data_IF_375467544581
#
_entry.id   IF_375467544581
#
_cell.length_a   1.000
_cell.length_b   1.000
_cell.length_c   1.000
_cell.angle_alpha   90.00
_cell.angle_beta   90.00
_cell.angle_gamma   90.00
#
_symmetry.space_group_name_H-M   'P 1'
#
loop_
_entity.id
_entity.type
_entity.pdbx_description
1 polymer ?
#
# COMPACT_ATOMS: atom_id res chain seq x y z
N UNK A 1 18.09 23.66 35.06
CA UNK A 1 19.72 22.57 34.11
C UNK A 1 19.08 22.70 32.92
N UNK A 2 20.64 22.85 32.04
CA UNK A 2 20.31 23.09 30.81
C UNK A 2 19.39 21.72 30.12
N UNK A 3 19.06 20.91 30.74
CA UNK A 3 18.72 19.79 29.49
C UNK A 3 17.09 19.68 29.46
N UNK A 4 16.56 20.85 30.73
CA UNK A 4 14.91 20.76 30.15
C UNK A 4 14.64 21.60 28.85
N UNK A 5 15.91 22.44 28.44
CA UNK A 5 15.72 23.11 27.33
C UNK A 5 15.48 22.17 25.84
N UNK A 6 15.87 21.14 25.64
CA UNK A 6 16.31 20.04 24.62
C UNK A 6 15.24 19.10 25.14
N UNK A 7 14.52 18.60 26.17
CA UNK A 7 14.01 17.57 26.57
C UNK A 7 12.98 18.18 27.30
N UNK A 8 11.89 18.10 26.81
CA UNK A 8 10.15 18.11 27.30
C UNK A 8 9.79 16.99 28.13
N UNK A 9 10.14 16.11 27.21
CA UNK A 9 9.38 14.81 28.11
C UNK A 9 10.34 13.42 27.74
N UNK A 10 9.95 12.38 28.25
CA UNK A 10 9.92 11.52 27.40
C UNK A 10 9.43 10.04 27.34
N UNK A 11 9.12 9.55 27.03
CA UNK A 11 8.56 8.05 26.54
C UNK A 11 8.89 7.05 26.15
N UNK A 12 8.68 5.79 27.05
CA UNK A 12 8.58 4.37 26.37
C UNK A 12 8.99 4.03 24.36
N UNK A 13 7.79 4.51 24.13
CA UNK A 13 7.27 4.24 23.24
C UNK A 13 7.96 3.89 21.89
N UNK A 14 9.19 4.54 21.55
CA UNK A 14 9.95 4.19 20.54
C UNK A 14 11.41 3.08 20.86
N UNK A 15 11.66 3.45 21.93
CA UNK A 15 12.39 1.84 22.37
C UNK A 15 12.00 0.62 21.72
N UNK A 16 10.27 0.84 22.51
CA UNK A 16 9.61 -0.68 22.49
C UNK A 16 9.35 -0.69 20.80
N UNK A 17 8.75 0.01 19.88
CA UNK A 17 8.34 -0.04 18.66
C UNK A 17 9.57 -0.16 17.95
N UNK A 18 11.16 0.37 18.43
CA UNK A 18 12.24 0.36 17.59
C UNK A 18 12.59 -1.35 17.72
N UNK A 19 12.58 -2.01 19.18
CA UNK A 19 12.79 -3.34 19.40
C UNK A 19 11.46 -4.32 18.86
N UNK A 20 10.61 -4.17 19.10
CA UNK A 20 9.23 -5.15 18.04
C UNK A 20 9.63 -5.19 16.16
N UNK A 21 9.86 -3.90 15.73
CA UNK A 21 10.08 -3.61 14.79
C UNK A 21 11.33 -4.91 13.88
N UNK A 22 12.25 -4.36 14.49
CA UNK A 22 13.79 -5.26 14.68
C UNK A 22 12.92 -6.99 15.15
N UNK A 23 12.36 -7.05 16.20
CA UNK A 23 12.02 -8.75 16.36
C UNK A 23 11.32 -9.20 15.22
N UNK A 24 10.44 -8.26 14.61
CA UNK A 24 9.77 -8.91 13.23
C UNK A 24 10.89 -8.56 11.99
N UNK A 25 11.99 -8.88 12.08
CA UNK A 25 12.72 -8.89 10.77
C UNK A 25 12.97 -7.42 9.88
N UNK A 26 12.05 -6.49 10.71
CA UNK A 26 12.22 -5.37 10.31
C UNK A 26 13.25 -4.14 10.46
N UNK A 27 13.24 -3.43 10.24
CA UNK A 27 14.06 -2.19 10.24
C UNK A 27 13.55 -0.73 10.81
N UNK A 28 13.88 0.07 11.29
CA UNK A 28 13.82 1.43 11.76
C UNK A 28 14.93 2.65 11.57
N UNK A 29 14.48 3.64 10.61
CA UNK A 29 15.39 4.68 10.84
C UNK A 29 15.18 6.25 10.55
N UNK A 30 15.59 7.18 11.16
CA UNK A 30 15.34 8.17 11.92
C UNK A 30 16.62 9.28 11.45
N UNK A 31 15.53 10.18 10.56
CA UNK A 31 16.03 11.70 9.79
C UNK A 31 15.66 12.44 9.97
N UNK A 32 16.63 13.68 10.15
CA UNK A 32 15.84 15.06 10.00
C UNK A 32 15.39 15.30 8.91
N UNK A 33 14.40 16.27 8.97
CA UNK A 33 13.39 16.96 8.05
C UNK A 33 14.07 17.89 7.23
N UNK A 34 14.09 18.23 6.14
CA UNK A 34 14.83 18.85 5.16
C UNK A 34 14.63 20.72 5.73
N UNK A 35 13.33 20.55 6.36
CA UNK A 35 13.18 21.99 6.98
C UNK A 35 12.71 22.16 8.30
N UNK A 36 11.80 21.18 8.98
CA UNK A 36 11.78 21.13 10.31
C UNK A 36 11.45 19.67 11.00
N UNK A 37 11.47 19.17 11.72
CA UNK A 37 11.28 17.94 12.09
C UNK A 37 12.11 16.77 12.03
N UNK A 38 11.67 15.61 12.38
CA UNK A 38 11.79 14.73 12.01
C UNK A 38 11.15 13.19 11.53
N UNK A 39 12.07 12.54 10.50
CA UNK A 39 11.16 11.85 9.62
C UNK A 39 11.52 10.22 10.56
N UNK A 40 10.83 9.63 10.40
CA UNK A 40 10.88 8.20 11.17
C UNK A 40 10.56 7.66 9.84
N UNK A 41 11.10 6.10 9.71
CA UNK A 41 10.79 5.48 8.64
C UNK A 41 10.89 3.83 9.06
N UNK A 42 9.54 3.09 8.89
CA UNK A 42 9.47 1.74 9.16
C UNK A 42 9.20 0.66 8.16
N UNK A 43 10.03 -0.21 8.24
CA UNK A 43 10.09 -1.31 7.38
C UNK A 43 9.94 -2.64 8.12
N UNK A 44 8.61 -3.58 7.48
CA UNK A 44 8.39 -4.52 8.29
C UNK A 44 9.62 -5.78 7.18
N UNK A 45 9.52 -6.64 8.23
CA UNK A 45 10.63 -7.65 6.81
C UNK A 45 8.46 -8.35 7.04
N UNK A 46 8.64 -8.82 6.01
CA UNK A 46 8.00 -10.05 5.93
C UNK A 46 7.97 -11.45 5.90
N UNK A 47 7.87 -11.61 7.05
CA UNK A 47 7.92 -13.22 7.42
C UNK A 47 6.88 -13.90 6.62
N UNK A 48 7.21 -14.51 5.06
CA UNK A 48 6.13 -15.82 4.90
C UNK A 48 6.43 -16.64 5.87
N UNK A 49 5.29 -16.71 6.78
CA UNK A 49 5.09 -18.09 7.01
C UNK A 49 4.37 -18.97 5.95
N UNK A 50 5.73 -19.12 5.39
CA UNK A 50 5.75 -20.71 4.59
C UNK A 50 5.77 -21.73 5.88
N UNK A 51 4.50 -21.85 6.02
CA UNK A 51 4.34 -23.36 6.71
C UNK A 51 4.04 -24.40 5.82
N UNK A 52 5.16 -25.32 5.64
CA UNK A 52 5.51 -26.31 4.87
C UNK A 52 6.28 -27.00 5.87
N UNK A 53 5.55 -28.16 6.50
CA UNK A 53 6.15 -29.01 7.43
C UNK A 53 4.56 -30.41 6.69
N UNK A 54 4.96 -30.62 5.84
CA UNK A 54 5.72 -32.42 5.37
C UNK A 54 4.12 -33.41 5.84
N UNK A 55 3.80 -34.26 4.87
CA UNK A 55 3.40 -35.56 4.98
C UNK A 55 4.27 -36.64 5.49
N UNK A 56 3.14 -37.84 6.04
CA UNK A 56 3.26 -39.02 4.72
C UNK A 56 1.38 -40.18 5.65
N UNK A 57 0.29 -39.62 4.74
CA UNK A 57 -0.62 -41.00 4.89
C UNK A 57 -1.34 -41.11 5.09
N UNK A 58 -2.28 -40.76 4.39
CA UNK A 58 -3.80 -41.65 4.13
C UNK A 58 -4.88 -41.46 3.20
N UNK A 59 -4.28 -41.88 1.85
CA UNK A 59 -5.67 -41.80 1.15
C UNK A 59 -7.09 -42.93 1.46
N UNK A 60 -8.08 -43.16 1.70
CA UNK A 60 -9.04 -42.70 0.00
C UNK A 60 -10.11 -42.21 0.39
N UNK A 61 -10.79 -41.82 -0.65
CA UNK A 61 -12.40 -41.88 -1.09
C UNK A 61 -13.27 -40.37 -0.58
N UNK A 62 -13.39 -39.99 -1.54
CA UNK A 62 -14.99 -39.55 -2.40
C UNK A 62 -15.69 -38.50 -1.50
N UNK A 63 -16.18 -37.56 -2.33
CA UNK A 63 -16.93 -36.46 -2.27
C UNK A 63 -16.58 -34.90 -1.89
N UNK A 64 -16.54 -34.15 -2.80
CA UNK A 64 -16.46 -32.82 -2.37
C UNK A 64 -17.42 -31.73 -1.80
N UNK A 65 -17.85 -30.78 -0.40
CA UNK A 65 -18.93 -30.49 -0.22
C UNK A 65 -18.50 -28.97 -0.91
N UNK A 66 -18.99 -28.66 -2.38
CA UNK A 66 -19.83 -27.68 -3.22
C UNK A 66 -20.06 -26.70 -2.19
N UNK A 67 -19.17 -25.28 -2.41
CA UNK A 67 -20.00 -24.03 -2.09
C UNK A 67 -18.72 -22.83 -1.75
N UNK A 68 -18.00 -22.90 -1.65
CA UNK A 68 -16.68 -21.70 -0.77
C UNK A 68 -15.46 -21.33 -1.80
N UNK A 69 -15.49 -22.03 -2.78
CA UNK A 69 -13.63 -22.10 -3.59
C UNK A 69 -14.26 -21.36 -4.76
N UNK A 70 -15.19 -20.51 -4.86
CA UNK A 70 -15.16 -19.80 -6.83
C UNK A 70 -15.02 -18.26 -5.79
N UNK A 71 -15.41 -17.60 -5.00
CA UNK A 71 -15.05 -16.33 -4.25
C UNK A 71 -13.48 -16.09 -4.37
N UNK A 72 -12.92 -17.03 -3.35
CA UNK A 72 -11.31 -17.07 -3.04
C UNK A 72 -10.24 -17.17 -4.31
N UNK A 73 -10.50 -17.98 -5.12
CA UNK A 73 -9.72 -18.23 -6.84
C UNK A 73 -9.91 -17.09 -7.15
N UNK A 74 -11.22 -16.22 -7.54
CA UNK A 74 -11.07 -15.13 -8.63
C UNK A 74 -10.37 -14.09 -7.68
N UNK A 75 -10.62 -13.47 -6.32
CA UNK A 75 -9.33 -12.56 -4.99
C UNK A 75 -8.43 -12.78 -5.50
N UNK A 76 -7.57 -14.24 -5.33
CA UNK A 76 -6.11 -14.04 -5.31
C UNK A 76 -5.66 -14.51 -6.39
N UNK A 77 -6.72 -14.93 -7.62
CA UNK A 77 -6.03 -14.29 -8.95
C UNK A 77 -5.63 -13.02 -9.59
N UNK A 78 -6.33 -12.08 -9.16
CA UNK A 78 -6.56 -10.83 -9.02
C UNK A 78 -5.32 -10.36 -8.12
N UNK A 79 -5.33 -10.35 -6.72
CA UNK A 79 -3.79 -10.21 -6.06
C UNK A 79 -2.87 -10.44 -6.82
N UNK A 80 -2.69 -11.50 -7.35
CA UNK A 80 -1.76 -12.12 -8.55
C UNK A 80 -1.67 -10.73 -9.68
N UNK A 81 -2.53 -10.61 -10.01
CA UNK A 81 -2.85 -9.91 -12.00
C UNK A 81 -2.43 -8.15 -11.28
N UNK A 82 -2.65 -7.81 -9.69
CA UNK A 82 -1.69 -6.52 -9.33
C UNK A 82 -0.74 -7.02 -8.89
N UNK A 83 0.02 -7.95 -8.70
CA UNK A 83 1.42 -8.12 -7.69
C UNK A 83 1.16 -7.94 -6.50
N UNK A 84 0.04 -9.28 -6.16
CA UNK A 84 -0.13 -9.62 -4.44
C UNK A 84 -0.74 -8.26 -3.91
N UNK A 85 -0.96 -7.23 -4.68
CA UNK A 85 -0.73 -5.69 -3.88
C UNK A 85 -2.32 -5.13 -3.50
N UNK A 86 -3.02 -4.85 -2.71
CA UNK A 86 -3.93 -4.04 -2.26
C UNK A 86 -3.90 -2.86 -2.53
N UNK A 87 -4.23 -1.92 -3.24
CA UNK A 87 -4.54 -0.38 -3.51
C UNK A 87 -5.27 0.34 -1.96
N UNK A 88 -4.58 1.17 -1.31
CA UNK A 88 -4.96 2.12 -0.57
C UNK A 88 -6.12 2.44 -0.44
N UNK A 89 -7.35 2.85 0.08
CA UNK A 89 -8.68 3.47 0.04
C UNK A 89 -8.29 5.09 -0.81
N UNK A 90 -6.61 5.28 -0.08
CA UNK A 90 -6.10 6.95 -0.64
C UNK A 90 -5.93 7.09 -2.49
N UNK A 91 -5.23 5.08 -2.59
CA UNK A 91 -4.75 5.17 -3.78
C UNK A 91 -6.51 4.82 -4.89
N UNK A 92 -7.39 4.16 -4.05
CA UNK A 92 -8.26 4.25 -5.02
C UNK A 92 -9.14 5.34 -5.45
N UNK A 93 -9.24 6.21 -4.52
CA UNK A 93 -9.81 7.86 -4.18
C UNK A 93 -8.90 8.39 -5.44
N UNK A 94 -7.42 8.18 -5.38
CA UNK A 94 -6.47 9.12 -6.51
C UNK A 94 -7.06 8.51 -7.97
N UNK A 95 -7.56 6.96 -8.32
CA UNK A 95 -7.93 6.23 -9.64
C UNK A 95 -9.30 7.32 -10.20
N UNK A 96 -10.43 7.16 -8.85
CA UNK A 96 -11.43 7.59 -9.31
C UNK A 96 -11.63 8.97 -9.69
N UNK A 97 -10.63 9.68 -9.13
CA UNK A 97 -10.56 10.92 -9.24
C UNK A 97 -10.33 11.00 -10.71
N UNK A 98 -9.25 10.71 -11.16
CA UNK A 98 -8.16 10.44 -12.64
C UNK A 98 -9.25 10.13 -13.56
N UNK A 99 -10.04 8.68 -13.41
CA UNK A 99 -11.37 8.42 -14.03
C UNK A 99 -11.67 9.98 -14.51
N UNK A 100 -12.65 10.70 -13.48
CA UNK A 100 -13.82 11.35 -13.55
C UNK A 100 -12.66 12.75 -14.53
N UNK A 101 -11.77 12.96 -13.93
CA UNK A 101 -11.04 14.29 -15.00
C UNK A 101 -10.44 14.05 -16.44
N UNK A 102 -10.53 12.98 -16.37
CA UNK A 102 -9.75 12.16 -17.49
C UNK A 102 -7.99 12.57 -17.37
N UNK A 103 -7.20 13.23 -16.70
CA UNK A 103 -5.90 13.52 -16.61
C UNK A 103 -6.11 14.78 -15.54
N UNK A 104 -5.28 14.08 -14.50
CA UNK A 104 -4.75 15.23 -13.44
C UNK A 104 -3.08 14.58 -13.02
N UNK A 105 -2.71 16.19 -12.08
CA UNK A 105 -1.49 16.52 -11.57
C UNK A 105 -1.35 16.43 -10.56
N UNK A 106 -0.49 16.34 -9.78
CA UNK A 106 -0.08 16.55 -8.11
C UNK A 106 -1.12 17.79 -7.67
N UNK A 107 -1.23 18.74 -8.14
CA UNK A 107 -1.33 19.79 -7.27
C UNK A 107 -3.46 19.57 -7.53
N UNK A 108 -3.86 19.46 -9.02
CA UNK A 108 -5.47 18.95 -8.98
C UNK A 108 -5.63 17.90 -7.90
N UNK A 109 -5.29 16.48 -7.83
CA UNK A 109 -5.23 15.93 -6.92
C UNK A 109 -5.18 16.50 -5.28
N UNK A 110 -4.19 16.88 -5.33
CA UNK A 110 -4.29 17.66 -3.92
C UNK A 110 -4.96 18.34 -3.54
N UNK A 111 -5.86 19.36 -4.47
CA UNK A 111 -6.84 20.53 -3.95
C UNK A 111 -8.42 19.03 -3.93
N UNK A 112 -8.38 18.34 -5.12
CA UNK A 112 -9.82 17.66 -5.00
C UNK A 112 -10.30 16.43 -3.56
N UNK A 113 -8.81 15.87 -3.27
CA UNK A 113 -9.03 15.36 -2.38
C UNK A 113 -8.15 15.22 -0.75
N UNK A 114 -7.92 16.96 -0.87
CA UNK A 114 -7.47 17.58 0.77
C UNK A 114 -5.93 16.64 0.70
N UNK A 115 -4.95 15.93 0.06
CA UNK A 115 -4.36 15.63 0.46
C UNK A 115 -2.74 16.96 0.54
N UNK A 116 -1.88 16.75 0.88
CA UNK A 116 -0.63 17.60 0.52
C UNK A 116 -0.04 17.26 -0.59
N UNK A 117 0.58 18.16 -1.38
CA UNK A 117 1.04 18.33 -3.02
C UNK A 117 2.17 16.87 -2.69
N UNK A 118 3.03 16.83 -1.92
CA UNK A 118 3.73 16.23 -1.67
C UNK A 118 3.15 14.38 -1.57
N UNK A 119 2.01 13.90 -0.71
CA UNK A 119 1.43 12.94 -0.97
C UNK A 119 0.82 12.62 -2.21
N UNK A 120 0.19 13.69 -2.66
CA UNK A 120 -0.45 13.61 -4.19
C UNK A 120 0.86 13.37 -5.03
N UNK A 121 1.77 13.93 -5.34
CA UNK A 121 2.90 13.58 -6.03
C UNK A 121 3.45 12.00 -5.92
N UNK A 122 4.03 11.79 -4.38
CA UNK A 122 4.43 10.03 -4.30
C UNK A 122 3.37 9.13 -4.62
N UNK A 123 2.00 9.77 -4.82
CA UNK A 123 1.05 9.06 -4.60
C UNK A 123 0.85 8.05 -6.50
N UNK A 124 0.99 9.17 -7.19
CA UNK A 124 1.02 9.16 -8.50
C UNK A 124 2.17 8.63 -9.53
N UNK A 125 3.13 9.10 -8.38
CA UNK A 125 4.62 7.88 -9.01
C UNK A 125 4.20 6.40 -8.85
N UNK A 126 3.83 6.19 -7.00
CA UNK A 126 3.75 4.79 -6.54
C UNK A 126 2.59 4.19 -7.66
N UNK A 127 1.29 4.96 -8.16
CA UNK A 127 0.21 4.48 -9.32
C UNK A 127 1.11 4.26 -10.58
N UNK A 128 1.95 4.94 -11.11
CA UNK A 128 2.29 4.86 -12.50
C UNK A 128 3.76 3.89 -12.59
N UNK A 129 4.33 3.81 -11.29
CA UNK A 129 5.46 2.52 -11.38
C UNK A 129 4.61 1.24 -11.38
N UNK A 130 3.35 0.85 -11.06
CA UNK A 130 2.70 -0.09 -11.06
C UNK A 130 1.80 -0.44 -12.06
N UNK A 131 2.08 0.56 -12.93
CA UNK A 131 1.12 0.45 -14.48
C UNK A 131 -0.30 0.99 -14.32
N UNK A 132 -0.45 1.54 -12.99
CA UNK A 132 -1.99 1.78 -13.14
C UNK A 132 -2.30 2.97 -13.61
N UNK A 133 -1.37 4.22 -13.62
CA UNK A 133 -1.26 5.35 -14.59
C UNK A 133 -0.33 5.49 -15.18
N UNK A 134 -0.41 6.39 -16.60
CA UNK A 134 0.80 6.65 -17.63
C UNK A 134 0.68 8.35 -17.75
N UNK A 135 2.16 8.75 -17.85
CA UNK A 135 2.25 10.14 -17.90
C UNK A 135 1.73 10.48 -19.00
N UNK A 136 1.39 12.05 -19.21
CA UNK A 136 0.72 12.39 -19.97
C UNK A 136 1.79 13.48 -21.22
N UNK A 137 2.08 14.27 -21.81
CA UNK A 137 3.10 14.94 -22.16
C UNK A 137 3.35 16.26 -21.44
N UNK A 138 2.20 16.65 -20.79
CA UNK A 138 2.20 17.73 -20.01
C UNK A 138 2.41 17.57 -18.69
N UNK A 139 2.87 15.96 -18.03
CA UNK A 139 3.57 15.67 -16.56
C UNK A 139 2.33 15.45 -16.05
N UNK A 140 1.04 15.70 -16.39
CA UNK A 140 -0.27 14.76 -15.58
C UNK A 140 -0.20 13.46 -16.11
N UNK A 141 -1.13 13.04 -15.31
CA UNK A 141 -1.20 11.19 -15.38
C UNK A 141 -2.54 11.03 -15.64
N UNK A 142 -2.60 9.68 -16.46
CA UNK A 142 -4.11 9.47 -17.18
C UNK A 142 -4.03 8.11 -16.44
N UNK A 143 -5.55 7.54 -16.66
CA UNK A 143 -5.25 6.06 -15.78
C UNK A 143 -4.83 4.79 -17.59
N UNK A 144 -4.16 4.20 -17.48
CA UNK A 144 -3.71 2.89 -17.59
C UNK A 144 -5.23 1.82 -18.35
N UNK A 145 -5.12 1.16 -19.17
CA UNK A 145 -5.91 -0.06 -19.80
C UNK A 145 -6.15 -0.93 -18.29
N UNK A 146 -4.71 -0.95 -17.65
CA UNK A 146 -4.99 -1.43 -16.58
C UNK A 146 -5.30 -0.86 -14.97
N UNK A 147 -5.14 0.15 -15.28
CA UNK A 147 -5.93 1.33 -13.62
C UNK A 147 -7.54 0.60 -14.29
N UNK A 148 -8.14 1.23 -15.50
CA UNK A 148 -9.67 0.99 -15.59
C UNK A 148 -9.60 -0.27 -15.27
N UNK A 149 -9.28 -1.44 -15.84
CA UNK A 149 -9.84 -2.35 -14.88
C UNK A 149 -9.92 -3.11 -13.96
N UNK A 150 -8.42 -2.95 -13.15
CA UNK A 150 -8.94 -2.65 -11.53
C UNK A 150 -10.21 -2.01 -11.06
N UNK A 151 -10.40 -0.61 -12.08
CA UNK A 151 -11.62 -0.62 -11.36
C UNK A 151 -12.63 -0.53 -11.23
N UNK A 152 -13.09 -1.02 -12.53
CA UNK A 152 -14.19 -2.04 -13.13
C UNK A 152 -14.21 -2.96 -12.02
N UNK A 153 -13.15 -3.91 -11.57
CA UNK A 153 -13.47 -5.08 -11.02
C UNK A 153 -13.66 -4.47 -9.61
N UNK A 154 -13.15 -3.21 -8.97
CA UNK A 154 -13.29 -2.70 -7.22
C UNK A 154 -14.71 -2.67 -7.76
N UNK A 155 -15.29 -1.85 -8.59
CA UNK A 155 -16.84 -1.66 -8.84
C UNK A 155 -18.25 -2.57 -8.50
N UNK A 156 -17.98 -3.66 -9.85
CA UNK A 156 -18.54 -4.88 -9.50
C UNK A 156 -18.65 -5.73 -8.40
N UNK A 157 -17.74 -5.72 -7.35
CA UNK A 157 -17.63 -5.85 -6.01
C UNK A 157 -17.47 -5.48 -4.52
N UNK A 158 -18.63 -3.93 -4.98
CA UNK A 158 -18.75 -3.15 -3.82
C UNK A 158 -20.25 -3.83 -3.12
#
# INVERSE_FOLDING_TARGET
SKMKEYIRGVGSGFPIIKETITFSGGSIDVKDNIKRGTVISLKLGLTETSEKVHDPGSEPAAVPPSGIESEKKTQIDILDKFNGKILSDRQKKILFVILELEEAGPSKISKELGFSLSTSYRELIYLEKNKLLTSSSSGKRRLSEKGIKYLEYYSNNI
#
